data_IF_489391224515
#
_entry.id   IF_489391224515
#
_cell.length_a   1.000
_cell.length_b   1.000
_cell.length_c   1.000
_cell.angle_alpha   90.00
_cell.angle_beta   90.00
_cell.angle_gamma   90.00
#
_symmetry.space_group_name_H-M   'P 1'
#
loop_
_entity.id
_entity.type
_entity.pdbx_description
1 polymer ?
#
# COMPACT_ATOMS: atom_id res chain seq x y z
N UNK A 1 52.85 -31.45 -10.11
CA UNK A 1 53.04 -29.54 -10.51
C UNK A 1 52.18 -28.85 -10.26
N UNK A 2 52.01 -28.26 -8.97
CA UNK A 2 50.57 -27.25 -8.40
C UNK A 2 49.66 -27.05 -8.96
N UNK A 3 48.39 -27.10 -8.55
CA UNK A 3 47.72 -27.03 -7.41
C UNK A 3 47.29 -25.17 -7.15
N UNK A 4 46.76 -24.68 -7.86
CA UNK A 4 46.04 -23.08 -7.85
C UNK A 4 44.56 -23.37 -6.78
N UNK A 5 44.91 -22.95 -5.84
CA UNK A 5 43.74 -22.64 -4.59
C UNK A 5 42.58 -21.67 -5.08
N UNK A 6 41.74 -21.74 -5.21
CA UNK A 6 40.37 -20.83 -5.04
C UNK A 6 40.09 -20.58 -3.32
N UNK A 7 40.91 -19.38 -2.87
CA UNK A 7 40.95 -18.98 -1.64
C UNK A 7 38.84 -18.51 -1.34
N UNK A 8 38.56 -19.07 -0.68
CA UNK A 8 37.01 -18.23 -0.67
C UNK A 8 37.17 -17.24 0.74
N UNK A 9 36.58 -16.28 0.39
CA UNK A 9 36.21 -15.36 1.50
C UNK A 9 35.69 -15.56 2.45
N UNK A 10 35.86 -15.13 3.64
CA UNK A 10 34.95 -16.25 4.98
C UNK A 10 33.45 -15.97 5.00
N UNK A 11 32.38 -17.12 5.13
CA UNK A 11 31.25 -16.87 4.83
C UNK A 11 30.78 -16.28 6.73
N UNK A 12 30.65 -15.30 6.97
CA UNK A 12 29.92 -14.76 8.46
C UNK A 12 28.70 -15.47 8.76
N UNK A 13 28.18 -16.58 8.65
CA UNK A 13 26.95 -17.05 9.43
C UNK A 13 26.46 -15.89 10.52
N UNK A 14 25.22 -15.55 10.66
CA UNK A 14 23.98 -15.32 11.48
C UNK A 14 23.28 -14.50 11.37
N UNK A 15 21.75 -14.41 11.11
CA UNK A 15 21.16 -16.00 11.56
C UNK A 15 19.97 -15.46 10.56
N UNK A 16 19.51 -16.92 10.78
CA UNK A 16 18.19 -17.52 9.70
C UNK A 16 16.85 -17.04 10.27
N UNK A 17 16.48 -15.59 10.15
CA UNK A 17 15.06 -15.70 10.70
C UNK A 17 14.35 -16.29 9.65
N UNK A 18 13.06 -17.24 10.08
CA UNK A 18 12.21 -18.05 9.46
C UNK A 18 11.44 -17.10 8.95
N UNK A 19 11.05 -17.68 7.66
CA UNK A 19 10.41 -16.97 6.42
C UNK A 19 8.58 -17.08 6.48
N UNK A 20 8.22 -15.92 7.76
CA UNK A 20 6.73 -15.87 7.63
C UNK A 20 6.51 -14.83 6.85
N UNK A 21 5.57 -15.00 5.81
CA UNK A 21 4.73 -15.41 5.06
C UNK A 21 4.89 -13.73 4.22
N UNK A 22 6.01 -12.78 4.77
CA UNK A 22 5.58 -11.38 3.90
C UNK A 22 5.87 -10.91 2.95
N UNK A 23 5.19 -10.27 2.06
CA UNK A 23 5.74 -9.56 0.74
C UNK A 23 6.63 -8.85 0.54
N UNK A 24 7.80 -9.38 -0.94
CA UNK A 24 8.46 -8.54 -1.40
C UNK A 24 8.24 -6.75 -0.92
N UNK A 25 8.83 -6.37 -0.24
CA UNK A 25 9.29 -4.93 -0.41
C UNK A 25 10.57 -4.77 -1.45
N UNK A 26 10.99 -3.86 -1.55
CA UNK A 26 11.84 -3.53 -2.43
C UNK A 26 12.95 -2.78 -1.19
N UNK A 27 14.26 -3.04 -1.69
CA UNK A 27 15.28 -3.06 -0.58
C UNK A 27 15.49 -1.53 -0.83
N UNK A 28 16.22 -0.54 0.06
CA UNK A 28 16.39 0.78 0.35
C UNK A 28 18.08 1.14 0.00
N UNK A 29 18.39 1.36 -1.01
CA UNK A 29 19.55 2.08 -1.06
C UNK A 29 19.76 3.90 -2.17
N UNK A 30 18.69 4.20 -2.51
CA UNK A 30 18.95 5.24 -3.27
C UNK A 30 17.60 6.21 -3.31
N UNK A 31 16.96 6.42 -2.53
CA UNK A 31 16.21 7.93 -1.88
C UNK A 31 17.30 9.15 -1.80
N UNK A 32 16.95 9.56 -2.94
CA UNK A 32 17.51 11.23 -2.74
C UNK A 32 17.72 11.50 -0.88
N UNK A 33 17.03 11.31 -0.53
CA UNK A 33 16.92 12.11 0.97
C UNK A 33 17.17 10.44 1.87
N UNK A 34 17.77 9.53 1.76
CA UNK A 34 18.20 8.45 2.45
C UNK A 34 16.98 7.41 3.43
N UNK A 35 15.62 7.76 3.32
CA UNK A 35 14.95 7.16 3.87
C UNK A 35 14.25 6.21 2.72
N UNK A 36 14.27 4.87 3.00
CA UNK A 36 13.81 3.45 2.69
C UNK A 36 12.52 3.81 2.84
N UNK A 37 11.35 3.64 1.96
CA UNK A 37 9.99 3.52 2.07
C UNK A 37 9.64 2.14 1.35
N UNK A 38 8.96 1.36 2.51
CA UNK A 38 8.29 0.53 2.22
C UNK A 38 6.90 0.36 1.24
N UNK A 39 6.94 0.12 0.30
CA UNK A 39 5.76 0.10 -0.64
C UNK A 39 4.96 -1.25 -0.83
N UNK A 40 3.65 -1.57 0.05
CA UNK A 40 3.10 -2.69 -0.26
C UNK A 40 2.83 -2.52 -1.97
N UNK A 41 2.96 -3.81 -2.57
CA UNK A 41 2.59 -3.71 -4.15
C UNK A 41 1.70 -4.95 -4.01
N UNK A 42 0.67 -4.28 -4.83
CA UNK A 42 -0.67 -5.33 -4.57
C UNK A 42 -0.33 -6.15 -6.07
N UNK A 43 -1.62 -7.24 -5.91
CA UNK A 43 -1.38 -8.87 -7.03
C UNK A 43 -0.68 -7.90 -8.69
N UNK A 44 -1.37 -7.20 -9.05
CA UNK A 44 -1.23 -7.25 -10.88
C UNK A 44 0.36 -6.42 -10.82
N UNK A 45 0.61 -5.41 -9.65
CA UNK A 45 2.29 -4.89 -9.80
C UNK A 45 3.04 -5.94 -9.41
N UNK A 46 3.00 -6.44 -8.23
CA UNK A 46 3.57 -7.87 -7.40
C UNK A 46 3.84 -8.88 -8.56
N UNK A 47 3.24 -9.22 -9.59
CA UNK A 47 3.22 -10.36 -10.46
C UNK A 47 3.97 -9.19 -11.62
N UNK A 48 3.75 -8.43 -12.02
CA UNK A 48 4.36 -7.75 -13.09
C UNK A 48 5.63 -7.62 -12.68
N UNK A 49 6.31 -7.36 -11.43
CA UNK A 49 7.72 -6.60 -11.21
C UNK A 49 8.52 -8.20 -10.94
N UNK A 50 7.39 -9.29 -10.54
CA UNK A 50 8.37 -11.05 -10.28
C UNK A 50 8.23 -11.11 -11.71
N UNK A 51 7.27 -10.95 -12.61
CA UNK A 51 7.89 -11.38 -14.05
C UNK A 51 9.19 -10.66 -14.81
N UNK A 52 9.33 -9.46 -14.47
CA UNK A 52 10.54 -8.42 -15.05
C UNK A 52 11.68 -8.65 -13.89
N UNK A 53 11.61 -9.41 -12.39
CA UNK A 53 13.09 -9.97 -11.67
C UNK A 53 13.69 -11.14 -12.56
N UNK A 54 12.48 -11.65 -12.96
CA UNK A 54 12.74 -12.77 -13.48
C UNK A 54 13.88 -12.88 -14.94
N UNK A 55 13.01 -11.77 -15.63
CA UNK A 55 13.45 -11.89 -17.22
C UNK A 55 14.77 -10.23 -16.92
N UNK A 56 15.54 -10.65 -16.28
CA UNK A 56 16.88 -9.81 -15.73
C UNK A 56 17.93 -9.93 -16.85
N UNK A 57 17.82 -11.70 -17.54
CA UNK A 57 18.92 -11.55 -18.99
C UNK A 57 18.57 -11.11 -19.65
N UNK A 58 20.17 -11.04 -20.33
CA UNK A 58 20.38 -9.79 -21.42
C UNK A 58 21.52 -10.53 -21.91
N UNK A 59 21.12 -10.47 -23.70
CA UNK A 59 22.31 -10.72 -24.71
C UNK A 59 23.94 -9.84 -24.84
N UNK A 60 24.84 -10.29 -24.91
CA UNK A 60 26.13 -9.56 -24.94
C UNK A 60 26.86 -9.93 -26.34
N UNK A 61 26.85 -9.83 -27.60
CA UNK A 61 26.92 -10.54 -28.64
C UNK A 61 25.86 -11.31 -28.92
N UNK A 62 26.42 -12.37 -29.27
CA UNK A 62 25.23 -13.57 -30.37
C UNK A 62 25.70 -14.72 -29.15
N UNK A 63 25.79 -14.20 -27.44
CA UNK A 63 25.52 -15.46 -26.73
C UNK A 63 24.31 -14.53 -25.40
N UNK A 64 24.22 -15.59 -24.89
CA UNK A 64 23.07 -15.34 -23.86
C UNK A 64 24.01 -15.88 -22.86
N UNK A 65 23.62 -15.23 -21.54
CA UNK A 65 22.76 -14.19 -21.13
C UNK A 65 23.57 -13.65 -19.42
N UNK A 66 23.65 -12.61 -19.70
CA UNK A 66 24.33 -11.54 -18.07
C UNK A 66 23.21 -11.36 -17.26
N UNK A 67 23.31 -12.03 -16.10
CA UNK A 67 21.81 -11.41 -14.83
C UNK A 67 22.06 -9.92 -14.77
N UNK A 68 21.08 -8.85 -14.89
CA UNK A 68 21.57 -7.37 -14.85
C UNK A 68 21.10 -7.25 -13.28
N UNK A 69 21.46 -6.34 -12.99
CA UNK A 69 21.82 -5.91 -11.54
C UNK A 69 20.31 -4.82 -11.08
N UNK A 70 19.79 -4.39 -12.08
CA UNK A 70 18.59 -3.70 -12.09
C UNK A 70 17.29 -4.37 -12.85
N UNK A 71 15.94 -4.24 -11.81
CA UNK A 71 14.85 -5.18 -12.22
C UNK A 71 14.49 -4.39 -13.86
N UNK A 72 14.77 -2.94 -13.75
CA UNK A 72 14.51 -1.72 -15.32
C UNK A 72 15.44 -1.81 -15.79
N UNK A 73 15.56 -2.27 -16.72
CA UNK A 73 17.07 -2.71 -17.43
C UNK A 73 16.57 -2.54 -19.29
N UNK A 74 17.83 -1.98 -19.79
CA UNK A 74 17.66 -2.44 -21.42
C UNK A 74 19.52 -2.54 -21.54
N UNK A 75 19.34 -4.43 -21.94
CA UNK A 75 21.03 -4.86 -22.04
C UNK A 75 21.75 -4.63 -20.87
N UNK A 76 21.32 -4.81 -19.58
CA UNK A 76 21.92 -4.85 -18.49
C UNK A 76 22.17 -3.42 -18.25
N UNK A 77 21.98 -2.58 -19.10
CA UNK A 77 21.80 -1.04 -18.13
C UNK A 77 20.80 -0.13 -17.84
N UNK A 78 20.79 0.49 -16.69
CA UNK A 78 19.85 1.18 -16.00
C UNK A 78 19.11 2.01 -17.17
N UNK A 79 17.65 2.32 -17.37
CA UNK A 79 16.81 3.01 -17.87
C UNK A 79 17.14 4.36 -17.48
N UNK A 80 18.04 5.41 -18.10
CA UNK A 80 17.94 6.50 -17.89
C UNK A 80 17.35 7.34 -18.33
N UNK A 81 16.38 7.55 -19.48
CA UNK A 81 15.74 8.24 -20.20
C UNK A 81 15.18 7.40 -20.85
N UNK A 82 13.40 7.57 -20.42
CA UNK A 82 12.19 7.04 -21.19
C UNK A 82 11.50 8.22 -21.60
N UNK A 83 11.23 9.69 -21.88
CA UNK A 83 10.45 10.40 -22.30
C UNK A 83 10.02 9.63 -23.76
N UNK A 84 10.49 9.70 -24.89
CA UNK A 84 10.36 8.83 -25.47
C UNK A 84 9.55 7.57 -25.45
N UNK A 85 9.79 7.18 -25.02
CA UNK A 85 8.81 5.52 -24.88
C UNK A 85 7.55 5.71 -24.19
N UNK A 86 7.93 6.96 -23.16
CA UNK A 86 6.69 7.65 -22.81
C UNK A 86 5.47 8.27 -23.57
N UNK A 87 5.91 9.33 -24.40
CA UNK A 87 4.80 9.59 -25.78
C UNK A 87 4.37 9.01 -26.47
N UNK A 88 5.10 7.90 -26.84
CA UNK A 88 4.69 6.65 -27.88
C UNK A 88 3.85 5.73 -27.42
N UNK A 89 3.78 5.60 -25.67
CA UNK A 89 2.92 5.17 -25.20
C UNK A 89 1.92 5.63 -24.55
N UNK A 90 1.75 7.20 -24.42
CA UNK A 90 0.67 8.16 -24.68
C UNK A 90 -0.13 8.36 -26.01
N UNK A 91 0.54 8.38 -26.97
CA UNK A 91 -0.37 8.16 -28.28
C UNK A 91 -0.89 6.77 -28.47
N UNK A 92 -0.65 5.97 -28.44
CA UNK A 92 -1.23 4.59 -28.47
C UNK A 92 -2.52 4.47 -27.84
N UNK A 93 -2.62 5.03 -26.47
CA UNK A 93 -2.83 4.94 -25.49
C UNK A 93 -4.79 6.09 -25.37
N UNK A 94 -3.89 7.27 -26.41
CA UNK A 94 -4.85 8.28 -27.21
C UNK A 94 -5.36 9.14 -25.72
N UNK A 95 -4.11 9.50 -25.10
CA UNK A 95 -4.32 10.12 -23.95
C UNK A 95 -2.21 11.10 -24.32
N UNK A 96 -2.41 11.66 -25.59
CA UNK A 96 -1.40 12.33 -25.87
C UNK A 96 -1.01 13.49 -25.03
N UNK A 97 -0.11 13.95 -24.50
CA UNK A 97 0.70 15.13 -23.94
C UNK A 97 0.31 15.12 -22.66
N UNK A 98 0.01 14.21 -21.97
CA UNK A 98 0.25 13.42 -20.19
C UNK A 98 1.43 13.44 -20.21
N UNK A 99 2.36 14.45 -18.80
CA UNK A 99 3.11 13.98 -17.77
C UNK A 99 3.56 13.10 -17.52
N UNK A 100 4.40 12.05 -17.00
CA UNK A 100 4.55 11.05 -16.37
C UNK A 100 4.54 11.09 -14.83
N UNK A 101 4.63 12.76 -14.48
CA UNK A 101 4.83 12.75 -13.53
C UNK A 101 3.08 13.04 -12.63
N UNK A 102 1.91 13.42 -13.65
CA UNK A 102 0.78 13.29 -13.66
C UNK A 102 0.24 11.78 -13.35
N UNK A 103 0.63 10.60 -13.21
CA UNK A 103 0.26 9.72 -12.58
C UNK A 103 0.42 9.68 -11.42
N UNK A 104 1.13 10.24 -10.58
CA UNK A 104 1.80 10.59 -9.30
C UNK A 104 0.88 11.34 -8.78
N UNK A 105 -0.18 12.61 -9.50
CA UNK A 105 -0.79 12.98 -8.89
C UNK A 105 -2.35 12.06 -9.01
N UNK A 106 -2.71 11.55 -10.12
CA UNK A 106 -3.61 10.76 -10.10
C UNK A 106 -3.81 9.44 -9.04
N UNK A 107 -2.13 9.02 -8.35
CA UNK A 107 -2.15 8.21 -7.70
C UNK A 107 -2.76 8.76 -6.11
N UNK A 108 -2.42 10.17 -5.89
CA UNK A 108 -2.94 10.86 -4.76
C UNK A 108 -4.69 10.95 -4.48
N UNK A 109 -4.94 11.47 -5.68
CA UNK A 109 -6.21 11.39 -5.65
C UNK A 109 -7.11 10.10 -5.31
N UNK A 110 -6.75 9.34 -6.06
CA UNK A 110 -7.57 7.81 -6.33
C UNK A 110 -7.24 7.63 -4.93
N UNK A 111 -5.66 7.64 -4.31
CA UNK A 111 -5.83 7.27 -2.62
C UNK A 111 -6.86 7.71 -1.82
N UNK A 112 -6.97 9.00 -1.57
CA UNK A 112 -7.96 10.07 -0.99
C UNK A 112 -9.28 9.60 -1.39
N UNK A 113 -9.90 9.49 -2.25
CA UNK A 113 -11.10 8.98 -3.01
C UNK A 113 -11.83 7.38 -2.95
N UNK A 114 -10.55 7.06 -2.25
CA UNK A 114 -10.52 5.41 -1.89
C UNK A 114 -10.78 5.29 -0.28
N UNK A 115 -10.56 6.42 0.17
CA UNK A 115 -11.06 6.71 1.79
C UNK A 115 -9.73 6.44 2.49
N UNK A 116 -8.30 6.24 1.98
CA UNK A 116 -7.19 6.18 2.52
C UNK A 116 -6.93 7.51 3.26
N UNK A 117 -6.19 7.10 4.72
CA UNK A 117 -6.35 8.54 5.81
C UNK A 117 -5.02 9.26 5.05
N UNK A 118 -4.76 10.76 4.74
CA UNK A 118 -4.09 11.66 4.28
C UNK A 118 -2.38 10.79 4.85
N UNK A 119 -2.20 11.05 6.28
CA UNK A 119 -1.12 9.99 6.71
C UNK A 119 -0.91 8.99 5.66
N UNK A 120 -1.45 8.36 5.82
CA UNK A 120 -0.73 6.97 5.09
C UNK A 120 -0.64 6.90 3.45
N UNK A 121 -2.07 8.09 2.73
CA UNK A 121 -1.19 8.33 1.39
C UNK A 121 -0.19 9.10 1.44
N UNK A 122 0.21 9.86 2.24
CA UNK A 122 1.08 10.40 2.24
C UNK A 122 2.84 9.56 2.41
N UNK A 123 2.78 8.45 3.02
CA UNK A 123 3.66 7.48 3.37
C UNK A 123 3.84 6.83 2.52
N UNK A 124 2.75 5.84 1.51
CA UNK A 124 2.79 5.55 -0.01
C UNK A 124 3.18 6.14 -1.17
N UNK A 125 2.79 7.42 -1.32
CA UNK A 125 3.11 8.20 -2.21
C UNK A 125 4.90 9.10 -1.66
N UNK A 126 5.33 9.38 -0.60
CA UNK A 126 6.26 9.59 -0.28
C UNK A 126 6.68 11.16 0.06
N UNK A 127 5.33 11.37 0.28
CA UNK A 127 5.39 13.20 0.41
C UNK A 127 5.49 12.88 1.91
N UNK A 128 6.80 14.29 1.84
CA UNK A 128 7.80 14.94 3.31
C UNK A 128 6.49 15.61 3.63
N UNK A 129 5.90 17.11 3.52
CA UNK A 129 5.17 17.91 3.47
C UNK A 129 3.76 18.06 3.08
N UNK A 130 2.81 18.05 4.33
CA UNK A 130 1.60 17.99 3.54
C UNK A 130 1.41 19.44 2.60
N UNK A 131 1.97 20.38 2.40
CA UNK A 131 1.90 20.90 1.25
C UNK A 131 1.66 21.20 -0.26
N UNK A 132 2.76 20.00 -0.55
CA UNK A 132 3.25 19.30 -1.67
C UNK A 132 2.07 18.31 -1.83
N UNK A 133 1.58 17.76 -0.96
CA UNK A 133 0.54 16.44 -0.72
C UNK A 133 -0.82 17.60 -1.38
N UNK A 134 -1.28 18.93 -0.63
CA UNK A 134 -2.62 19.54 -1.07
C UNK A 134 -2.39 19.97 -2.15
N UNK A 135 -1.47 20.26 -2.86
CA UNK A 135 -1.72 20.91 -4.28
C UNK A 135 -1.85 20.01 -5.29
N UNK A 136 -1.73 18.29 -5.24
CA UNK A 136 -2.39 17.51 -5.79
C UNK A 136 -4.02 17.27 -5.35
N UNK A 137 -4.47 17.30 -4.30
CA UNK A 137 -5.30 17.56 -3.92
C UNK A 137 -6.85 18.24 -3.76
N UNK A 138 -6.80 18.81 -5.08
CA UNK A 138 -8.02 19.89 -5.27
C UNK A 138 -9.42 19.43 -4.57
N UNK A 139 -10.18 19.03 -3.70
CA UNK A 139 -10.96 19.39 -2.97
C UNK A 139 -12.00 19.69 -3.84
N UNK A 140 -13.15 18.80 -4.33
CA UNK A 140 -14.65 19.92 -5.51
C UNK A 140 -15.41 19.32 -4.65
N UNK A 141 -16.72 19.74 -5.03
CA UNK A 141 -18.02 19.78 -4.59
C UNK A 141 -18.76 18.33 -4.15
N UNK A 142 -18.48 17.23 -5.25
CA UNK A 142 -18.97 16.11 -5.29
C UNK A 142 -18.03 15.33 -4.08
N UNK A 143 -16.44 15.76 -3.66
CA UNK A 143 -16.14 15.25 -2.80
C UNK A 143 -16.66 15.34 -1.44
N UNK A 144 -17.10 16.27 -1.43
CA UNK A 144 -17.45 16.84 0.47
C UNK A 144 -18.94 16.61 0.33
N UNK A 145 -19.89 15.99 -0.93
CA UNK A 145 -21.25 15.07 -0.63
C UNK A 145 -20.95 14.14 -0.67
N UNK A 146 -19.99 13.29 -0.94
CA UNK A 146 -19.29 11.75 -0.96
C UNK A 146 -19.19 11.53 0.74
N UNK A 147 -18.24 12.88 1.22
CA UNK A 147 -17.53 12.54 2.31
C UNK A 147 -18.61 12.75 3.62
N UNK A 148 -19.72 13.94 3.09
CA UNK A 148 -21.17 13.82 4.35
C UNK A 148 -22.07 12.34 4.21
N UNK A 149 -22.29 11.79 2.73
CA UNK A 149 -23.10 10.77 2.69
C UNK A 149 -22.30 9.26 3.50
N UNK A 150 -20.82 9.40 3.25
CA UNK A 150 -19.95 8.19 4.39
C UNK A 150 -20.11 8.57 5.62
N UNK A 151 -19.95 9.95 6.07
CA UNK A 151 -20.51 10.13 7.31
C UNK A 151 -22.10 9.75 8.03
N UNK A 152 -23.07 10.03 7.11
CA UNK A 152 -24.13 8.98 7.81
C UNK A 152 -24.30 7.79 7.48
N UNK A 153 -23.35 7.10 6.47
CA UNK A 153 -23.95 5.52 6.34
C UNK A 153 -23.08 4.99 7.48
N UNK A 154 -21.88 5.48 8.01
CA UNK A 154 -21.46 5.19 9.24
C UNK A 154 -22.47 5.34 10.48
N UNK A 155 -22.67 6.73 10.63
CA UNK A 155 -23.84 6.80 11.92
C UNK A 155 -24.79 5.96 11.67
N UNK A 156 -25.41 5.74 10.73
CA UNK A 156 -26.34 4.39 10.52
C UNK A 156 -26.43 3.06 11.03
N UNK A 157 -25.11 2.52 10.47
CA UNK A 157 -24.42 1.42 11.05
C UNK A 157 -24.45 0.93 12.59
N UNK A 158 -23.53 2.08 13.35
CA UNK A 158 -23.36 2.45 14.42
C UNK A 158 -25.08 2.29 15.59
N UNK A 159 -25.76 2.91 14.89
CA UNK A 159 -27.21 2.71 15.20
C UNK A 159 -27.97 1.65 15.31
N UNK A 160 -27.65 0.44 14.43
CA UNK A 160 -28.15 -0.76 14.18
C UNK A 160 -27.08 -1.95 14.77
N UNK A 161 -26.15 -1.19 15.29
CA UNK A 161 -25.59 -1.76 16.24
C UNK A 161 -25.53 -2.03 17.77
N UNK A 162 -26.39 -0.75 18.23
CA UNK A 162 -26.56 -0.88 19.80
C UNK A 162 -28.04 -1.30 19.34
N UNK A 163 -28.03 -2.39 19.65
CA UNK A 163 -29.10 -3.65 20.50
C UNK A 163 -28.93 -2.81 21.81
N UNK A 164 -29.95 -2.13 22.04
CA UNK A 164 -29.72 -1.50 23.78
C UNK A 164 -30.89 -2.96 24.62
N UNK A 165 -29.93 -3.61 25.21
CA UNK A 165 -30.51 -4.54 25.91
C UNK A 165 -30.96 -4.09 27.37
N UNK A 166 -32.23 -3.95 27.82
CA UNK A 166 -32.79 -3.14 29.03
C UNK A 166 -32.39 -4.00 30.08
N UNK A 167 -31.98 -3.59 31.20
CA UNK A 167 -31.30 -4.09 32.20
C UNK A 167 -32.61 -5.10 33.00
N UNK A 168 -32.72 -6.15 33.45
CA UNK A 168 -33.51 -6.87 33.70
C UNK A 168 -34.08 -5.76 35.12
N UNK A 169 -34.85 -5.07 35.48
CA UNK A 169 -35.25 -5.14 36.36
C UNK A 169 -35.90 -5.47 37.35
N UNK A 170 -35.08 -6.16 38.44
CA UNK A 170 -36.01 -7.20 39.47
C UNK A 170 -36.98 -6.60 40.05
N UNK A 171 -38.24 -7.46 39.36
CA UNK A 171 -39.83 -7.01 40.22
C UNK A 171 -39.43 -7.27 41.33
N UNK A 172 -39.65 -6.11 42.37
CA UNK A 172 -39.71 -6.60 44.27
C UNK A 172 -41.06 -6.85 43.86
N UNK A 173 -40.82 -8.29 44.62
CA UNK A 173 -42.09 -9.32 45.44
C UNK A 173 -43.18 -8.58 45.94
N UNK A 174 -44.37 -8.50 45.37
CA UNK A 174 -45.92 -7.72 46.28
C UNK A 174 -45.87 -8.52 47.29
N UNK A 175 -45.83 -7.26 48.02
CA UNK A 175 -46.42 -7.99 49.29
C UNK A 175 -47.66 -8.67 49.85
N UNK A 176 -47.96 -9.90 49.77
CA UNK A 176 -49.40 -10.72 49.44
C UNK A 176 -49.89 -10.48 50.97
N UNK A 177 -51.75 -10.72 50.38
CA UNK A 177 -52.37 -9.69 51.53
C UNK A 177 -52.28 -9.89 53.19
N UNK A 178 -52.41 -9.21 53.57
CA UNK A 178 -52.33 -8.96 55.65
C UNK A 178 -53.10 -9.65 55.62
N UNK A 179 -52.76 -11.39 56.04
CA UNK A 179 -54.26 -12.05 56.75
C UNK A 179 -54.25 -11.54 58.36
N UNK A 180 -55.58 -11.10 58.59
CA UNK A 180 -56.19 -10.60 59.77
C UNK A 180 -56.13 -12.27 60.52
N UNK A 181 -55.36 -12.40 61.63
CA UNK A 181 -55.58 -13.13 62.48
C UNK A 181 -57.06 -12.68 63.71
N UNK A 182 -58.39 -13.61 63.65
CA UNK A 182 -59.17 -13.68 64.52
C UNK A 182 -58.40 -14.13 66.01
N UNK A 183 -58.78 -12.92 66.83
CA UNK A 183 -58.48 -13.62 68.23
C UNK A 183 -59.37 -14.26 69.18
N UNK A 184 -59.44 -15.25 69.39
CA UNK A 184 -60.56 -15.76 70.46
C UNK A 184 -59.55 -15.99 72.05
#
# INVERSE_FOLDING_TARGET
MAQGRYLAPPLGRRGVGQADGRTPGSSARTSKNGHGRLLPLTSDLATLMKQRKTSREYMVGDEVAQLSEYVLHRRGRPIVDFKKAWTSACEKAKVAGKLFHDLRRTAVRDLIRAGVPQAVAMEITGHRTPSVFLRYNIVSGDDMREAMQRTQRYREALKGAKKVVPFPSEKKPNPGPAQLRHNS
#
